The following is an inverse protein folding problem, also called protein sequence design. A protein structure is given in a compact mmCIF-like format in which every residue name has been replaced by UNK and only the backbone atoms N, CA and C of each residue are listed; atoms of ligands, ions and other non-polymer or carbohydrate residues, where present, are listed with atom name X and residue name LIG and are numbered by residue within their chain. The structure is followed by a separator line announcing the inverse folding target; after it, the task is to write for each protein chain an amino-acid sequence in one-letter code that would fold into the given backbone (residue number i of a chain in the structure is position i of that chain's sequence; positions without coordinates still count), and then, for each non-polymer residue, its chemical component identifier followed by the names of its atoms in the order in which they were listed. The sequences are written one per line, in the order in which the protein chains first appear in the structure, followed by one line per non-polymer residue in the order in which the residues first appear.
data_IF_289751586328
#
_entry.id   IF_289751586328
#
_cell.length_a   1.000
_cell.length_b   1.000
_cell.length_c   1.000
_cell.angle_alpha   90.00
_cell.angle_beta   90.00
_cell.angle_gamma   90.00
#
_symmetry.space_group_name_H-M   'P 1'
#
loop_
_entity.id
_entity.type
_entity.pdbx_description
1 polymer ?
#
# COMPACT_ATOMS: atom_id res chain seq x y z
N UNK A 1 9.41 28.03 -1.60
CA UNK A 1 8.77 26.89 -2.75
C UNK A 1 7.42 26.14 -1.78
N UNK A 2 6.66 25.34 -2.38
CA UNK A 2 5.66 24.85 -1.56
C UNK A 2 6.40 23.55 -1.47
N UNK A 3 6.34 23.10 -0.06
CA UNK A 3 7.05 21.67 0.39
C UNK A 3 6.55 20.43 -0.67
N UNK A 4 7.32 19.50 -0.97
CA UNK A 4 7.12 18.88 -1.65
C UNK A 4 7.32 17.28 -0.76
N UNK A 5 6.84 16.40 -0.73
CA UNK A 5 6.84 15.59 0.10
C UNK A 5 6.73 13.97 -1.04
N UNK A 6 7.63 12.75 -0.33
CA UNK A 6 7.65 11.60 -0.68
C UNK A 6 6.80 10.70 -0.04
N UNK A 7 5.92 9.57 -0.79
CA UNK A 7 4.81 9.20 -0.25
C UNK A 7 5.19 7.97 -0.95
N UNK A 8 5.52 6.60 0.19
CA UNK A 8 5.45 5.24 -0.37
C UNK A 8 3.70 4.77 0.11
N UNK A 9 2.92 4.54 -1.33
CA UNK A 9 2.28 4.17 -1.11
C UNK A 9 2.08 2.41 -1.53
N UNK A 10 2.37 1.83 -0.24
CA UNK A 10 2.20 0.19 -0.14
C UNK A 10 0.98 -0.33 0.15
N UNK A 11 1.35 -1.77 -0.60
CA UNK A 11 0.12 -2.44 -0.40
C UNK A 11 -0.89 -2.37 0.84
N UNK A 12 -0.20 -2.72 1.92
CA UNK A 12 -0.21 -3.08 3.44
C UNK A 12 -0.66 -1.57 4.03
N UNK A 13 0.91 -1.15 4.12
CA UNK A 13 1.28 0.13 4.75
C UNK A 13 1.79 1.18 3.76
N UNK A 14 1.74 2.60 3.86
CA UNK A 14 2.01 3.47 3.18
C UNK A 14 2.74 4.73 4.19
N UNK A 15 4.00 4.74 4.06
CA UNK A 15 4.99 6.18 4.31
C UNK A 15 4.51 7.34 4.07
N UNK A 16 5.06 8.25 4.58
CA UNK A 16 5.48 9.90 3.81
C UNK A 16 6.65 10.22 4.47
N UNK A 17 7.35 11.00 3.81
CA UNK A 17 8.68 12.06 3.93
C UNK A 17 8.74 12.94 3.77
N UNK A 18 9.88 13.83 3.81
CA UNK A 18 10.16 15.18 3.57
C UNK A 18 11.59 14.97 3.02
N UNK A 19 12.02 15.80 2.68
CA UNK A 19 13.43 15.89 2.53
C UNK A 19 13.86 17.92 2.96
N UNK A 20 14.01 18.02 3.75
CA UNK A 20 14.66 19.25 4.04
C UNK A 20 15.92 19.34 4.84
N UNK A 21 16.45 20.25 4.89
CA UNK A 21 17.83 20.51 5.54
C UNK A 21 19.35 19.32 4.81
N UNK A 22 19.16 19.07 4.17
CA UNK A 22 20.11 17.74 3.27
C UNK A 22 19.83 16.35 4.03
N UNK A 23 18.30 16.13 5.06
CA UNK A 23 17.92 15.00 5.50
C UNK A 23 16.25 14.72 4.85
N UNK A 24 16.44 13.72 4.94
CA UNK A 24 15.11 12.68 4.29
C UNK A 24 14.55 12.54 6.02
N UNK A 25 13.36 12.88 6.78
CA UNK A 25 12.78 12.91 7.68
C UNK A 25 11.30 11.74 7.53
N UNK A 26 10.92 10.98 7.95
CA UNK A 26 10.04 10.13 8.04
C UNK A 26 9.06 10.79 8.84
N UNK A 27 7.53 11.08 8.60
CA UNK A 27 6.72 11.68 9.51
C UNK A 27 5.95 10.24 9.73
N UNK A 28 5.96 11.17 11.72
CA UNK A 28 5.00 10.41 12.07
C UNK A 28 3.33 10.75 11.88
N UNK A 29 2.73 9.46 11.71
CA UNK A 29 1.17 9.72 12.28
C UNK A 29 0.53 10.20 13.76
N UNK A 30 -0.57 10.34 13.80
CA UNK A 30 -1.70 10.92 14.74
C UNK A 30 -1.31 9.72 16.10
N UNK A 31 -0.61 8.57 15.59
CA UNK A 31 -0.60 7.75 16.86
C UNK A 31 1.19 7.60 17.31
N UNK A 32 1.81 8.33 16.41
CA UNK A 32 3.20 8.20 16.68
C UNK A 32 4.25 6.97 15.88
N UNK A 33 3.17 6.31 14.94
CA UNK A 33 3.66 5.71 14.11
C UNK A 33 4.17 5.99 12.65
N UNK A 34 5.52 5.69 12.49
CA UNK A 34 6.36 5.59 11.06
C UNK A 34 5.85 5.36 9.69
N UNK A 35 4.02 4.59 9.96
CA UNK A 35 3.86 3.77 8.66
C UNK A 35 2.30 3.81 9.20
N UNK A 36 1.54 4.25 8.19
CA UNK A 36 0.33 4.01 8.29
C UNK A 36 -0.50 3.06 7.73
N UNK A 37 -1.42 2.14 8.33
CA UNK A 37 -2.18 1.26 7.11
C UNK A 37 -2.29 1.46 5.99
N UNK A 38 -2.19 0.62 5.16
CA UNK A 38 -3.16 1.18 3.75
C UNK A 38 -5.01 0.52 3.95
N UNK A 39 -5.24 0.99 4.67
CA UNK A 39 -6.60 0.42 4.82
C UNK A 39 -7.93 1.64 4.94
N UNK A 40 -8.91 1.81 4.87
CA UNK A 40 -10.31 2.43 4.77
C UNK A 40 -11.39 2.11 5.06
N UNK A 41 -11.80 2.56 6.11
CA UNK A 41 -13.35 1.89 7.09
C UNK A 41 -14.43 2.40 6.28
N UNK A 42 -15.62 2.08 6.20
CA UNK A 42 -16.64 2.90 5.85
C UNK A 42 -17.44 2.18 7.10
N UNK A 43 -18.08 3.52 7.57
CA UNK A 43 -19.30 3.18 8.75
C UNK A 43 -20.35 4.10 8.83
N UNK A 44 -21.36 4.01 9.52
CA UNK A 44 -22.92 4.61 9.61
C UNK A 44 -22.51 6.29 9.95
N UNK A 45 -21.43 6.49 9.93
CA UNK A 45 -21.20 8.14 10.57
C UNK A 45 -19.90 8.63 10.26
N UNK A 46 -18.59 8.16 9.55
CA UNK A 46 -17.73 8.49 9.07
C UNK A 46 -16.93 7.32 8.60
N UNK A 47 -15.78 7.56 7.98
CA UNK A 47 -14.91 6.96 7.03
C UNK A 47 -13.88 7.24 8.06
N UNK A 48 -13.22 6.20 8.07
CA UNK A 48 -11.74 5.60 8.93
C UNK A 48 -10.69 5.63 7.90
N UNK A 49 -9.31 5.84 8.20
CA UNK A 49 -8.14 5.99 7.19
C UNK A 49 -6.91 5.35 8.77
N UNK A 50 -6.32 4.71 7.87
CA UNK A 50 -5.28 4.12 8.59
C UNK A 50 -5.20 2.84 10.13
N UNK A 51 -4.59 3.49 11.19
CA UNK A 51 -4.97 2.63 12.05
C UNK A 51 -5.96 2.43 12.54
N UNK A 52 -7.06 3.95 12.78
CA UNK A 52 -8.44 3.25 13.05
C UNK A 52 -9.42 2.58 12.38
N UNK A 53 -8.92 2.39 10.90
CA UNK A 53 -9.69 1.41 9.66
C UNK A 53 -9.45 0.16 10.21
N UNK A 54 -8.05 -0.13 10.22
CA UNK A 54 -7.67 -1.38 10.81
C UNK A 54 -7.99 -2.15 12.09
N UNK A 55 -7.69 -0.94 13.23
CA UNK A 55 -8.61 -2.09 14.10
C UNK A 55 -9.77 -2.40 14.39
N UNK A 56 -10.62 -1.77 13.98
CA UNK A 56 -12.17 -2.11 13.57
C UNK A 56 -12.26 -3.44 12.75
N UNK A 57 -11.26 -3.72 12.06
CA UNK A 57 -11.81 -4.52 10.59
C UNK A 57 -12.35 -6.18 10.94
N UNK A 58 -11.93 -6.29 12.45
CA UNK A 58 -12.71 -7.29 13.18
C UNK A 58 -14.08 -7.33 13.23
N UNK A 59 -14.26 -6.15 13.40
CA UNK A 59 -16.12 -5.67 13.69
C UNK A 59 -16.99 -5.51 12.94
N UNK A 60 -15.95 -4.84 11.76
CA UNK A 60 -16.57 -4.06 10.20
C UNK A 60 -15.98 -5.16 8.84
N UNK A 61 -15.99 -6.29 8.91
CA UNK A 61 -14.69 -7.01 7.62
C UNK A 61 -15.65 -6.50 6.39
N UNK A 62 -16.74 -6.49 6.42
CA UNK A 62 -17.13 -6.11 5.01
C UNK A 62 -17.37 -4.84 4.39
N UNK A 63 -16.72 -3.87 5.05
CA UNK A 63 -16.90 -2.44 4.89
C UNK A 63 -15.13 -1.72 5.01
N UNK A 64 -14.80 -2.34 5.32
CA UNK A 64 -13.09 -1.82 5.77
C UNK A 64 -12.17 -2.36 4.39
N UNK A 65 -12.08 -1.72 3.37
CA UNK A 65 -11.12 -2.27 2.48
C UNK A 65 -9.44 -1.99 2.79
N UNK A 66 -8.88 -2.99 1.89
CA UNK A 66 -7.54 -3.20 2.26
C UNK A 66 -7.03 -3.51 0.63
N UNK A 67 -5.72 -3.54 0.22
CA UNK A 67 -5.13 -4.73 -0.73
C UNK A 67 -5.69 -3.31 -2.21
N UNK A 68 -6.12 -2.10 -1.81
CA UNK A 68 -6.68 -1.53 -2.95
C UNK A 68 -5.79 -1.50 -4.34
N UNK A 69 -4.34 -1.49 -3.56
CA UNK A 69 -3.53 -1.73 -4.89
C UNK A 69 -2.91 -2.62 -5.68
N UNK A 70 -3.07 -3.72 -5.25
CA UNK A 70 -4.01 -5.30 -6.29
C UNK A 70 -4.97 -5.31 -7.04
N UNK A 71 -5.74 -4.21 -7.07
CA UNK A 71 -6.71 -3.74 -7.96
C UNK A 71 -6.57 -2.35 -8.69
N UNK A 72 -5.87 -1.58 -8.23
CA UNK A 72 -5.87 -0.14 -9.49
C UNK A 72 -5.15 -0.43 -10.64
N UNK A 73 -5.76 0.19 -11.51
CA UNK A 73 -5.09 0.25 -13.05
C UNK A 73 -5.43 -1.40 -13.74
N UNK A 74 -6.34 -2.39 -13.60
CA UNK A 74 -6.63 -3.23 -13.29
C UNK A 74 -8.11 -3.62 -14.06
N UNK A 75 -7.93 -4.47 -15.38
CA UNK A 75 -9.55 -4.62 -15.52
C UNK A 75 -10.41 -6.24 -14.55
N UNK A 76 -11.67 -5.72 -14.65
CA UNK A 76 -12.07 -7.36 -13.29
C UNK A 76 -12.18 -8.48 -13.48
N UNK A 77 -12.12 -8.37 -15.12
CA UNK A 77 -11.89 -9.73 -15.74
C UNK A 77 -10.57 -10.58 -15.49
N UNK A 78 -9.74 -9.36 -15.35
CA UNK A 78 -8.22 -10.02 -14.86
C UNK A 78 -8.08 -11.37 -13.74
N UNK A 79 -7.56 -12.22 -14.69
CA UNK A 79 -7.22 -13.23 -13.69
C UNK A 79 -6.75 -13.33 -12.17
N UNK A 80 -5.57 -11.96 -12.05
CA UNK A 80 -4.84 -11.91 -10.54
C UNK A 80 -6.63 -11.18 -9.60
N UNK A 81 -7.04 -10.51 -10.37
CA UNK A 81 -7.94 -10.09 -9.66
C UNK A 81 -9.52 -10.56 -9.40
N UNK A 82 -9.63 -11.81 -9.93
CA UNK A 82 -10.64 -12.78 -10.01
C UNK A 82 -9.74 -13.86 -8.69
N UNK A 83 -8.69 -14.08 -8.64
CA UNK A 83 -7.94 -14.78 -7.83
C UNK A 83 -8.28 -14.44 -6.70
N UNK A 84 -7.72 -12.61 -6.62
CA UNK A 84 -7.74 -11.74 -4.93
C UNK A 84 -8.99 -11.28 -4.49
N UNK A 85 -9.81 -11.70 -5.28
CA UNK A 85 -11.64 -11.47 -4.86
C UNK A 85 -11.73 -12.74 -4.08
N UNK A 86 -11.27 -13.81 -3.77
CA UNK A 86 -11.89 -14.90 -3.15
C UNK A 86 -11.33 -14.82 -1.38
N UNK A 87 -10.25 -13.80 -1.76
CA UNK A 87 -9.49 -13.67 -0.25
C UNK A 87 -9.93 -12.52 0.39
N UNK A 88 -10.71 -11.26 -0.39
CA UNK A 88 -11.33 -10.22 0.30
C UNK A 88 -12.70 -11.04 0.69
N UNK A 89 -12.96 -9.77 2.16
CA UNK A 89 -13.55 -9.64 3.12
C UNK A 89 -14.99 -8.92 2.60
N UNK A 90 -14.65 -8.13 1.29
CA UNK A 90 -15.22 -6.67 0.84
C UNK A 90 -16.14 -6.94 -0.16
N UNK A 91 -16.81 -6.78 -0.84
CA UNK A 91 -17.24 -7.30 -2.20
C UNK A 91 -16.65 -6.31 -3.18
N UNK A 92 -16.23 -6.94 -4.49
CA UNK A 92 -15.67 -6.45 -5.47
C UNK A 92 -17.11 -6.66 -6.80
N UNK A 93 -17.41 -5.33 -7.21
CA UNK A 93 -18.43 -5.74 -8.67
C UNK A 93 -17.98 -5.07 -9.98
N UNK A 94 -18.10 -5.56 -10.51
CA UNK A 94 -17.66 -4.67 -12.10
C UNK A 94 -18.67 -3.49 -12.67
N UNK A 95 -18.14 -2.57 -12.86
CA UNK A 95 -18.58 -1.15 -13.82
C UNK A 95 -17.69 -0.76 -14.89
N UNK A 96 -18.52 -0.77 -15.97
CA UNK A 96 -17.78 -1.05 -17.35
C UNK A 96 -17.06 -1.99 -17.16
N UNK A 97 -16.14 -3.10 -16.93
CA UNK A 97 -15.03 -3.78 -16.84
C UNK A 97 -14.09 -3.36 -16.12
N UNK A 98 -14.29 -2.21 -14.75
CA UNK A 98 -13.17 -2.00 -13.97
C UNK A 98 -14.29 -2.79 -12.48
N UNK A 99 -13.28 -3.15 -11.55
CA UNK A 99 -13.52 -3.55 -10.13
C UNK A 99 -13.66 -1.93 -9.45
N UNK A 100 -14.72 -2.17 -8.89
CA UNK A 100 -15.29 -1.16 -7.87
C UNK A 100 -15.91 -1.93 -6.76
N UNK A 101 -15.28 -1.10 -5.41
CA UNK A 101 -15.41 -1.88 -4.53
C UNK A 101 -16.10 -1.62 -3.85
N UNK A 102 -17.68 -2.53 -3.47
CA UNK A 102 -18.95 -1.98 -2.89
C UNK A 102 -19.04 -2.14 -1.44
N UNK A 103 -19.66 -0.81 -0.56
CA UNK A 103 -19.23 -1.05 0.61
C UNK A 103 -20.74 0.14 1.42
N UNK A 104 -21.53 -0.84 2.35
CA UNK A 104 -21.90 0.56 2.97
C UNK A 104 -21.42 1.51 3.89
N UNK A 105 -22.31 2.67 3.62
CA UNK A 105 -21.44 3.74 4.00
C UNK A 105 -22.61 4.61 4.04
N UNK A 106 -22.88 5.13 5.31
CA UNK A 106 -24.47 6.08 6.12
C UNK A 106 -25.27 5.72 5.62
N UNK A 107 -25.58 4.19 5.51
CA UNK A 107 -27.05 3.64 5.57
C UNK A 107 -27.49 3.29 4.17
N UNK A 108 -25.94 3.45 2.91
CA UNK A 108 -26.29 4.09 1.67
C UNK A 108 -25.25 2.98 0.84
N UNK A 109 -25.41 1.95 -0.17
CA UNK A 109 -24.64 1.29 -0.76
C UNK A 109 -24.17 2.17 -1.77
N UNK A 110 -22.66 2.06 -1.48
CA UNK A 110 -21.33 2.91 -2.06
C UNK A 110 -20.55 2.03 -3.23
N UNK A 111 -20.23 2.38 -4.26
CA UNK A 111 -19.07 1.47 -4.98
C UNK A 111 -17.80 2.84 -4.53
N UNK A 112 -17.01 2.37 -4.57
CA UNK A 112 -15.57 3.44 -5.25
C UNK A 112 -14.61 3.04 -5.93
N UNK A 113 -13.85 3.44 -6.90
CA UNK A 113 -12.65 2.78 -7.59
C UNK A 113 -11.26 2.54 -6.96
N UNK A 114 -10.70 1.46 -7.14
CA UNK A 114 -8.92 1.29 -6.50
C UNK A 114 -8.80 2.59 -6.24
N UNK A 115 -8.67 3.30 -7.09
CA UNK A 115 -8.28 4.80 -6.93
C UNK A 115 -8.92 6.10 -6.04
N UNK A 116 -10.18 6.01 -6.19
CA UNK A 116 -10.87 6.64 -5.21
C UNK A 116 -10.12 5.97 -3.53
N UNK A 117 -9.92 4.74 -3.50
CA UNK A 117 -9.96 4.39 -1.98
C UNK A 117 -8.41 4.77 -1.81
N UNK A 118 -6.99 4.35 -2.89
CA UNK A 118 -6.12 5.38 -2.83
C UNK A 118 -5.71 6.26 -2.34
N UNK A 119 -6.89 7.21 -2.97
CA UNK A 119 -6.74 9.07 -2.69
C UNK A 119 -7.00 9.04 -1.46
N UNK A 120 -8.16 8.20 -1.03
CA UNK A 120 -8.40 7.97 0.94
C UNK A 120 -6.98 8.43 1.82
N UNK A 121 -6.23 6.91 1.18
CA UNK A 121 -4.94 6.72 1.73
C UNK A 121 -4.09 8.02 1.57
N UNK A 122 -3.69 8.61 0.02
CA UNK A 122 -3.05 9.37 -0.31
C UNK A 122 -3.70 10.60 0.85
N UNK A 123 -4.83 11.17 1.07
CA UNK A 123 -5.27 12.43 1.60
C UNK A 123 -4.82 12.16 2.76
N UNK A 124 -4.74 11.21 3.64
CA UNK A 124 -4.34 10.76 5.03
C UNK A 124 -2.77 10.93 5.10
N UNK A 125 -2.46 10.57 3.75
CA UNK A 125 -0.49 10.84 4.29
C UNK A 125 -0.40 12.95 4.30
N UNK A 126 -0.97 13.17 3.15
CA UNK A 126 -1.21 14.65 2.92
C UNK A 126 -1.08 15.41 4.54
N UNK A 127 -2.51 14.99 5.15
CA UNK A 127 -2.62 15.47 6.45
C UNK A 127 -1.84 15.06 7.68
N UNK A 128 -1.16 13.85 7.25
CA UNK A 128 -0.37 13.66 8.39
C UNK A 128 1.38 14.48 7.98
N UNK A 129 1.15 14.65 6.89
CA UNK A 129 2.44 15.65 6.69
C UNK A 129 2.27 17.19 6.91
N UNK A 130 1.23 17.78 6.83
CA UNK A 130 0.43 18.81 7.03
C UNK A 130 0.65 19.22 8.28
N UNK A 131 0.13 18.22 9.32
CA UNK A 131 0.18 18.02 10.80
C UNK A 131 1.62 18.33 11.03
N UNK A 132 2.99 17.33 10.44
CA UNK A 132 3.85 17.36 10.83
C UNK A 132 4.53 19.33 10.45
N UNK A 133 4.18 19.80 9.13
CA UNK A 133 4.81 21.15 8.75
C UNK A 133 4.52 22.44 8.87
N UNK A 134 3.17 22.29 9.56
CA UNK A 134 2.34 23.59 9.98
C UNK A 134 1.53 24.14 8.85
N UNK A 135 1.94 23.63 7.53
CA UNK A 135 1.77 24.24 6.31
C UNK A 135 1.13 23.56 5.19
N UNK A 136 -0.02 23.98 3.86
CA UNK A 136 -0.57 23.16 3.30
C UNK A 136 0.39 22.35 2.32
N UNK A 137 0.09 20.96 1.86
CA UNK A 137 1.13 20.10 1.29
C UNK A 137 0.31 19.81 -0.36
N UNK A 138 1.27 20.81 -1.50
CA UNK A 138 0.45 20.02 -2.66
C UNK A 138 1.49 19.30 -3.66
N UNK A 139 2.36 19.31 -3.55
CA UNK A 139 3.19 18.82 -4.23
C UNK A 139 4.12 17.18 -3.74
N UNK A 140 3.74 15.99 -4.71
CA UNK A 140 4.17 14.64 -4.21
C UNK A 140 4.62 14.15 -4.99
N UNK A 141 5.78 13.70 -4.71
CA UNK A 141 6.45 11.95 -5.22
C UNK A 141 6.22 10.90 -4.89
N UNK A 142 5.36 10.07 -5.70
CA UNK A 142 4.76 8.79 -5.15
C UNK A 142 5.64 7.75 -6.07
N UNK A 143 5.30 6.46 -4.87
CA UNK A 143 6.42 4.97 -5.28
C UNK A 143 5.27 4.38 -5.98
N UNK A 144 5.75 3.36 -7.11
CA UNK A 144 5.15 2.52 -7.48
C UNK A 144 5.63 1.26 -7.40
N UNK A 145 5.62 -0.04 -7.82
CA UNK A 145 6.12 -1.30 -8.26
C UNK A 145 7.30 -1.16 -9.28
N UNK A 146 8.07 -1.50 -9.60
CA UNK A 146 8.74 -1.34 -11.15
C UNK A 146 7.76 -2.22 -12.25
N UNK A 147 7.00 -3.18 -11.71
CA UNK A 147 6.33 -4.18 -12.67
C UNK A 147 5.10 -3.18 -13.14
N UNK A 148 4.70 -2.43 -12.73
CA UNK A 148 3.52 -1.59 -13.08
C UNK A 148 3.43 -0.81 -14.23
N UNK A 149 2.72 -1.11 -14.92
CA UNK A 149 2.15 -0.86 -16.52
C UNK A 149 1.42 0.49 -16.20
N UNK A 150 1.74 1.16 -17.84
CA UNK A 150 0.84 2.39 -17.51
C UNK A 150 -0.22 2.97 -17.54
N UNK A 151 -1.38 1.48 -17.31
CA UNK A 151 -2.74 1.95 -16.99
C UNK A 151 -2.61 2.06 -15.36
N UNK A 152 -1.78 0.93 -14.91
CA UNK A 152 -1.36 1.47 -13.18
C UNK A 152 -0.67 2.71 -12.98
N UNK A 153 0.26 2.97 -13.53
CA UNK A 153 0.58 4.27 -13.19
C UNK A 153 0.18 5.22 -13.03
N UNK A 154 -0.72 5.12 -14.02
CA UNK A 154 -1.70 6.90 -14.69
C UNK A 154 -3.01 6.45 -13.63
N UNK A 155 -3.34 5.51 -12.98
CA UNK A 155 -4.42 5.44 -12.47
C UNK A 155 -3.88 5.79 -10.42
N UNK A 156 -2.83 5.10 -10.70
CA UNK A 156 -1.95 5.74 -8.93
C UNK A 156 -1.69 7.36 -9.28
N UNK A 157 -1.24 7.93 -10.09
CA UNK A 157 -1.18 9.25 -10.37
C UNK A 157 -2.66 10.17 -10.50
N UNK A 158 -3.75 9.55 -10.97
CA UNK A 158 -5.26 9.83 -10.70
C UNK A 158 -5.38 9.85 -9.29
N UNK A 159 -5.19 8.66 -8.49
CA UNK A 159 -5.65 8.88 -7.25
C UNK A 159 -4.93 10.15 -6.07
N UNK A 160 -3.52 10.35 -6.73
CA UNK A 160 -2.95 11.74 -6.20
C UNK A 160 -3.74 13.00 -6.92
N UNK A 161 -4.63 12.82 -7.86
CA UNK A 161 -5.32 14.31 -8.21
C UNK A 161 -6.08 14.06 -7.25
N UNK A 162 -7.27 13.06 -7.06
CA UNK A 162 -8.32 12.92 -6.26
C UNK A 162 -8.07 13.54 -4.90
N UNK A 163 -6.55 13.18 -4.57
CA UNK A 163 -6.16 13.74 -3.57
C UNK A 163 -6.32 14.73 -3.09
N UNK A 164 -5.94 15.54 -4.18
CA UNK A 164 -5.68 17.08 -4.07
C UNK A 164 -4.33 17.33 -4.61
N UNK A 165 -3.25 16.25 -4.53
CA UNK A 165 -1.44 16.82 -4.88
C UNK A 165 -1.51 16.23 -6.56
N UNK A 166 -0.65 17.66 -6.29
CA UNK A 166 0.41 17.44 -8.02
C UNK A 166 1.42 16.45 -7.61
N UNK A 167 1.00 15.50 -8.43
CA UNK A 167 2.11 14.39 -8.52
C UNK A 167 3.10 14.73 -9.31
N UNK A 168 4.13 15.24 -8.79
CA UNK A 168 5.59 15.58 -9.43
C UNK A 168 5.85 14.46 -10.61
N UNK A 169 6.19 13.15 -10.12
CA UNK A 169 6.54 12.04 -10.57
C UNK A 169 6.11 11.08 -9.80
N UNK A 170 5.98 9.77 -10.36
CA UNK A 170 5.49 8.58 -10.37
C UNK A 170 6.55 7.57 -10.41
N UNK A 171 7.62 7.22 -9.29
CA UNK A 171 9.14 6.77 -9.56
C UNK A 171 9.03 4.83 -8.88
N UNK A 172 9.98 4.46 -9.21
CA UNK A 172 9.77 2.90 -9.06
C UNK A 172 10.29 2.91 -7.55
N UNK A 173 9.54 2.16 -6.71
CA UNK A 173 10.12 1.86 -5.18
C UNK A 173 11.59 1.04 -5.54
N UNK A 174 12.04 0.05 -6.04
CA UNK A 174 13.60 -0.12 -6.14
C UNK A 174 14.29 1.07 -6.48
N UNK A 175 13.97 2.26 -7.13
CA UNK A 175 14.94 3.47 -7.56
C UNK A 175 14.82 3.94 -6.72
N UNK A 176 13.62 4.48 -5.72
CA UNK A 176 13.76 5.11 -4.45
C UNK A 176 14.27 4.45 -3.69
N UNK A 177 13.84 3.19 -2.84
CA UNK A 177 15.09 2.87 -2.12
C UNK A 177 16.69 2.87 -2.23
N UNK A 178 17.01 2.41 -3.84
CA UNK A 178 18.70 2.66 -4.33
C UNK A 178 19.16 4.31 -4.11
N UNK A 179 18.31 5.76 -4.54
CA UNK A 179 18.38 6.70 -4.04
C UNK A 179 18.30 6.85 -2.48
N UNK A 180 17.52 6.57 -2.07
CA UNK A 180 17.43 6.55 -0.41
C UNK A 180 18.66 5.96 0.03
N UNK A 181 19.48 5.08 -0.38
CA UNK A 181 20.98 4.31 -0.05
C UNK A 181 22.00 5.40 -0.44
N UNK A 182 21.84 6.57 -1.11
CA UNK A 182 22.86 7.07 -1.68
C UNK A 182 23.35 6.62 -2.93
N UNK A 183 22.57 5.66 -3.72
CA UNK A 183 23.92 5.16 -4.61
C UNK A 183 23.61 6.01 -5.79
N UNK A 184 22.83 6.92 -6.18
CA UNK A 184 22.60 8.02 -6.89
C UNK A 184 24.33 8.49 -6.60
N UNK A 185 24.72 9.26 -5.16
CA UNK A 185 25.62 9.50 -5.60
C UNK A 185 26.96 9.37 -6.32
N UNK A 186 27.27 10.49 -7.47
CA UNK A 186 28.33 9.84 -8.14
C UNK A 186 29.56 9.10 -7.70
N UNK A 187 29.56 7.97 -8.06
CA UNK A 187 30.64 7.12 -8.36
C UNK A 187 31.09 6.75 -9.64
N UNK A 188 32.61 6.62 -9.97
CA UNK A 188 32.64 6.15 -11.44
C UNK A 188 32.97 4.68 -11.35
N UNK A 189 32.12 4.74 -13.09
CA UNK A 189 31.77 3.13 -13.39
C UNK A 189 30.23 2.95 -13.28
N UNK A 190 29.75 2.23 -14.19
CA UNK A 190 28.56 1.43 -13.73
C UNK A 190 28.36 0.93 -12.44
N UNK A 191 27.70 0.66 -11.98
CA UNK A 191 27.10 -0.65 -10.77
C UNK A 191 25.52 -1.22 -11.16
N UNK A 192 25.79 -2.38 -11.15
CA UNK A 192 25.11 -3.36 -11.00
C UNK A 192 24.15 -3.43 -9.53
N UNK A 193 23.23 -3.23 -9.19
CA UNK A 193 22.64 -3.17 -7.43
C UNK A 193 21.37 -3.53 -7.61
N UNK A 194 21.12 -4.89 -7.14
CA UNK A 194 20.21 -5.90 -6.44
C UNK A 194 19.16 -5.47 -5.30
N UNK A 195 17.92 -5.01 -5.28
CA UNK A 195 17.19 -4.44 -4.55
C UNK A 195 16.40 -5.71 -4.33
N UNK A 196 16.19 -6.34 -2.65
CA UNK A 196 15.47 -7.24 -2.26
C UNK A 196 14.29 -6.38 -1.72
N UNK A 197 13.17 -6.41 -1.76
CA UNK A 197 12.02 -6.40 -1.32
C UNK A 197 11.01 -7.16 -0.85
N UNK A 198 10.78 -7.86 0.54
CA UNK A 198 9.83 -8.67 1.17
C UNK A 198 9.09 -7.58 2.09
N UNK A 199 8.06 -7.42 1.84
CA UNK A 199 6.91 -6.77 2.35
C UNK A 199 5.74 -7.39 3.22
N UNK A 200 4.79 -7.19 3.31
CA UNK A 200 3.70 -7.49 4.20
C UNK A 200 3.29 -8.79 3.04
N UNK A 201 2.56 -8.52 2.00
CA UNK A 201 2.09 -9.63 0.91
C UNK A 201 2.59 -9.37 -0.59
N UNK A 202 3.55 -9.02 -0.66
CA UNK A 202 4.34 -8.92 -1.82
C UNK A 202 6.01 -9.03 -1.72
N UNK A 203 6.73 -9.94 -2.55
CA UNK A 203 7.61 -9.49 -2.44
C UNK A 203 8.45 -9.55 -4.02
N UNK A 204 9.33 -8.30 -4.02
CA UNK A 204 9.94 -8.15 -5.18
C UNK A 204 11.20 -7.96 -4.98
N UNK A 205 11.96 -8.21 -6.72
CA UNK A 205 13.25 -8.21 -6.97
C UNK A 205 13.68 -7.73 -7.95
N UNK A 206 14.63 -6.56 -8.02
CA UNK A 206 14.51 -5.85 -9.14
C UNK A 206 15.98 -5.94 -9.08
N UNK A 207 16.72 -5.91 -10.33
CA UNK A 207 18.19 -5.49 -10.88
C UNK A 207 18.45 -3.82 -11.08
N UNK A 208 18.78 -3.14 -11.03
CA UNK A 208 19.24 -2.01 -11.66
C UNK A 208 20.82 -1.75 -11.87
N UNK A 209 20.86 -0.98 -12.97
CA UNK A 209 22.15 -0.63 -13.21
C UNK A 209 22.30 0.76 -12.69
N UNK A 210 23.31 1.65 -12.58
CA UNK A 210 23.42 2.71 -11.99
C UNK A 210 24.58 3.74 -12.80
N UNK A 211 24.82 4.03 -13.32
CA UNK A 211 25.41 5.10 -13.94
C UNK A 211 25.64 6.21 -13.92
N UNK A 212 26.33 7.51 -13.39
CA UNK A 212 26.66 9.07 -13.49
C UNK A 212 24.85 9.53 -13.15
N UNK A 213 24.22 8.73 -11.90
CA UNK A 213 22.80 8.95 -11.22
C UNK A 213 21.52 8.95 -12.52
N UNK A 214 22.09 7.68 -13.36
CA UNK A 214 20.93 7.54 -14.07
C UNK A 214 20.72 5.78 -13.67
N UNK A 215 19.24 5.97 -12.91
CA UNK A 215 19.04 4.64 -13.42
C UNK A 215 18.15 3.61 -14.20
N UNK A 216 18.42 2.28 -14.84
CA UNK A 216 18.18 1.72 -15.46
C UNK A 216 17.76 0.60 -14.61
N UNK A 217 16.45 0.35 -14.91
CA UNK A 217 15.78 -1.46 -14.23
C UNK A 217 16.08 -2.86 -15.18
N UNK A 218 17.25 -2.99 -14.84
CA UNK A 218 17.38 -4.53 -16.24
C UNK A 218 16.45 -5.84 -16.17
N UNK A 219 16.12 -6.11 -14.54
CA UNK A 219 15.01 -7.38 -14.56
C UNK A 219 14.39 -6.72 -13.26
N UNK A 220 13.43 -8.00 -13.31
CA UNK A 220 12.05 -6.95 -12.24
C UNK A 220 11.46 -9.04 -12.13
N UNK A 221 11.52 -9.58 -10.80
CA UNK A 221 11.05 -10.81 -10.90
C UNK A 221 10.73 -10.78 -9.13
N UNK A 222 9.63 -11.63 -8.67
CA UNK A 222 9.11 -11.51 -7.80
C UNK A 222 7.83 -12.14 -7.61
N UNK A 223 7.22 -12.68 -6.29
CA UNK A 223 5.74 -13.29 -5.80
C UNK A 223 5.12 -11.93 -5.34
N UNK A 224 3.51 -11.72 -6.19
CA UNK A 224 2.90 -10.61 -6.04
C UNK A 224 2.11 -11.14 -4.89
N UNK A 225 2.21 -12.59 -3.67
CA UNK A 225 0.99 -12.95 -2.83
C UNK A 225 2.41 -13.51 -2.28
N UNK A 226 3.42 -13.63 -2.07
CA UNK A 226 4.35 -13.86 -0.67
C UNK A 226 5.12 -12.64 0.11
N UNK A 227 4.31 -12.86 1.16
CA UNK A 227 5.31 -11.86 2.41
C UNK A 227 4.85 -12.33 3.65
N UNK A 228 5.11 -11.51 4.94
CA UNK A 228 5.12 -11.24 6.47
C UNK A 228 3.79 -12.08 6.57
N UNK A 229 2.39 -11.90 6.05
CA UNK A 229 1.38 -12.49 6.30
C UNK A 229 1.59 -13.96 6.32
N UNK A 230 2.13 -14.45 4.71
CA UNK A 230 2.17 -16.12 5.04
C UNK A 230 2.84 -16.75 6.51
N UNK A 231 4.05 -15.85 6.85
CA UNK A 231 4.80 -16.24 7.75
C UNK A 231 3.99 -16.25 8.63
N UNK A 232 2.93 -15.27 9.63
CA UNK A 232 1.95 -14.88 9.97
C UNK A 232 1.05 -16.51 10.38
N UNK A 233 0.97 -16.80 8.95
CA UNK A 233 -0.49 -17.79 8.91
C UNK A 233 0.47 -19.58 8.90
N UNK A 234 1.71 -19.48 9.08
CA UNK A 234 2.66 -20.87 9.26
C UNK A 234 2.53 -20.38 10.73
N UNK A 235 2.65 -19.40 11.18
CA UNK A 235 2.87 -19.89 12.77
C UNK A 235 1.49 -20.07 13.42
N UNK A 236 0.40 -19.24 13.02
CA UNK A 236 -1.02 -19.44 13.22
C UNK A 236 -1.18 -21.10 13.07
N UNK A 237 -1.01 -21.07 12.48
CA UNK A 237 -1.33 -23.02 11.88
C UNK A 237 -0.75 -23.94 12.78
N UNK A 238 0.34 -23.71 12.92
CA UNK A 238 1.33 -24.07 14.28
C UNK A 238 0.85 -24.27 15.66
N UNK A 239 0.38 -23.41 16.16
CA UNK A 239 -0.24 -23.26 17.15
C UNK A 239 -1.67 -23.43 17.04
N UNK A 240 -2.61 -23.28 16.02
CA UNK A 240 -3.88 -24.07 16.07
C UNK A 240 -3.58 -25.96 16.23
N UNK A 241 -2.66 -25.75 15.73
CA UNK A 241 -2.32 -28.08 16.01
C UNK A 241 -1.92 -28.16 17.67
N UNK A 242 -0.85 -27.01 17.89
CA UNK A 242 -0.23 -27.62 19.03
C UNK A 242 -1.76 -27.56 20.20
N UNK A 243 -2.51 -26.31 19.88
CA UNK A 243 -3.84 -26.02 20.89
C UNK A 243 -4.27 -27.75 20.48
N UNK A 244 -5.18 -27.62 19.46
CA UNK A 244 -5.64 -29.24 19.43
C UNK A 244 -4.90 -30.23 20.24
N UNK A 245 -3.57 -30.12 19.86
CA UNK A 245 -3.21 -31.85 20.36
C UNK A 245 -3.20 -31.38 22.02
N UNK A 246 -3.15 -29.96 22.77
CA UNK A 246 -2.50 -29.93 24.28
C UNK A 246 -4.08 -30.09 24.59
N UNK A 247 -5.04 -29.67 24.21
CA UNK A 247 -6.10 -29.42 24.88
C UNK A 247 -7.23 -30.28 24.46
N UNK A 248 -7.17 -31.44 23.56
CA UNK A 248 -8.16 -32.04 22.71
C UNK A 248 -9.31 -31.55 22.13
N UNK A 249 -9.33 -30.50 21.55
CA UNK A 249 -10.38 -29.50 21.43
C UNK A 249 -10.81 -30.41 19.71
N UNK A 250 -11.91 -30.92 19.75
CA UNK A 250 -12.66 -31.50 18.86
C UNK A 250 -13.27 -30.44 17.63
N UNK A 251 -13.47 -28.90 18.09
CA UNK A 251 -14.04 -27.84 17.55
C UNK A 251 -13.34 -27.39 15.51
N UNK A 252 -13.91 -27.19 14.49
CA UNK A 252 -13.53 -26.36 13.65
C UNK A 252 -13.49 -25.14 14.01
N UNK A 253 -11.89 -25.05 14.25
CA UNK A 253 -11.71 -23.44 14.81
C UNK A 253 -11.58 -22.64 13.49
N UNK A 254 -12.49 -21.62 12.85
CA UNK A 254 -12.37 -21.04 12.48
C UNK A 254 -11.56 -19.97 12.87
N UNK A 255 -10.24 -19.70 12.93
CA UNK A 255 -9.78 -18.40 13.02
C UNK A 255 -9.98 -17.00 11.91
N UNK A 256 -11.08 -16.19 12.06
CA UNK A 256 -10.91 -15.23 11.65
C UNK A 256 -9.84 -14.21 11.67
N UNK A 257 -9.20 -14.05 11.25
CA UNK A 257 -8.25 -12.92 11.71
C UNK A 257 -8.61 -11.91 10.73
N UNK A 258 -8.49 -10.64 11.77
CA UNK A 258 -8.67 -9.76 11.31
C UNK A 258 -7.55 -8.95 11.59
N UNK A 259 -6.75 -8.14 11.16
CA UNK A 259 -5.28 -7.73 10.86
C UNK A 259 -5.11 -6.63 11.80
N UNK A 260 -4.37 -7.09 12.82
CA UNK A 260 -3.86 -6.30 13.83
C UNK A 260 -2.16 -7.65 14.36
N UNK A 261 -1.52 -7.04 13.04
CA UNK A 261 -0.31 -6.63 13.36
C UNK A 261 0.42 -5.22 12.37
#
# INVERSE_FOLDING_TARGET
MAPAVGIDLGTTYSCVGIFREDRCDIIANDQGNRTTPSFVGFTDTERLIGDAAKNQVAMNPQNTVFDAKRLIGRKFADAEVQADMKHFSFRIVDKGGKPNIEVEFKGETRAFTPEEISAMILTKMRETAESYLGETVNNAVVTVPAYFNDSQRQATKDAGLIAGLNVLRIINEPTAAAIAYGLDKKVEGERNVLIFDLGGGTFDVSLLTIEEGIFEVKSTAGDTHLGGEDFDNRLVNHFVNEFKRKFKASQKFTLSFCYSI
#
